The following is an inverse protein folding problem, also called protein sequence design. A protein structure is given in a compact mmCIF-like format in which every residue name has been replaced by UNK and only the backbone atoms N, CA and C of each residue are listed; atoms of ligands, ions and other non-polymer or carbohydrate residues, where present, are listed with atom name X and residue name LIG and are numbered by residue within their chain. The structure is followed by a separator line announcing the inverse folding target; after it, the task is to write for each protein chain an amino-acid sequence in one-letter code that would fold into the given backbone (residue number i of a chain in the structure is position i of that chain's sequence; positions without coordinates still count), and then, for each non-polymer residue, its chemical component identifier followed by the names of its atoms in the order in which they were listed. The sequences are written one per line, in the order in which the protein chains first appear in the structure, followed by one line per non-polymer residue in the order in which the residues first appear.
data_IF_427463862469
#
_entry.id   IF_427463862469
#
_cell.length_a   1.000
_cell.length_b   1.000
_cell.length_c   1.000
_cell.angle_alpha   90.00
_cell.angle_beta   90.00
_cell.angle_gamma   90.00
#
_symmetry.space_group_name_H-M   'P 1'
#
loop_
_entity.id
_entity.type
_entity.pdbx_description
1 polymer ?
#
# COMPACT_ATOMS: atom_id res chain seq x y z
N UNK A 1 -8.31 -3.85 13.69
CA UNK A 1 -8.31 -4.03 12.27
C UNK A 1 -7.57 -5.11 12.17
N UNK A 2 -7.68 -6.56 11.56
CA UNK A 2 -7.15 -8.01 11.71
C UNK A 2 -5.43 -7.50 10.47
N UNK A 3 -4.78 -8.30 10.35
CA UNK A 3 -3.93 -8.52 9.23
C UNK A 3 -4.65 -8.50 7.33
N UNK A 4 -5.07 -9.57 7.56
CA UNK A 4 -6.18 -9.78 6.26
C UNK A 4 -6.95 -8.44 5.96
N UNK A 5 -7.87 -7.99 6.71
CA UNK A 5 -8.41 -6.87 6.55
C UNK A 5 -7.36 -5.94 6.15
N UNK A 6 -6.43 -5.45 6.38
CA UNK A 6 -5.29 -4.30 5.87
C UNK A 6 -4.91 -4.52 4.99
N UNK A 7 -4.49 -5.57 4.45
CA UNK A 7 -3.54 -6.06 3.35
C UNK A 7 -5.16 -5.77 1.89
N UNK A 8 -6.30 -6.72 2.22
CA UNK A 8 -7.25 -6.18 1.10
C UNK A 8 -7.51 -4.73 1.03
N UNK A 9 -7.70 -3.90 1.73
CA UNK A 9 -7.56 -2.81 1.61
C UNK A 9 -6.68 -1.92 1.17
N UNK A 10 -5.68 -2.21 1.33
CA UNK A 10 -4.43 -2.03 0.71
C UNK A 10 -4.37 -2.21 -0.89
N UNK A 11 -4.84 -3.49 -1.29
CA UNK A 11 -5.28 -3.57 -2.75
C UNK A 11 -6.17 -2.47 -3.24
N UNK A 12 -7.38 -3.10 -2.33
CA UNK A 12 -8.55 -1.79 -2.63
C UNK A 12 -8.09 -0.18 -3.28
N UNK A 13 -7.42 -0.07 -2.37
CA UNK A 13 -7.03 1.19 -2.90
C UNK A 13 -5.94 1.52 -4.04
N UNK A 14 -5.28 0.26 -4.69
CA UNK A 14 -4.06 0.01 -5.26
C UNK A 14 -4.90 -0.26 -6.52
N UNK A 15 -6.21 -0.76 -6.72
CA UNK A 15 -6.99 -0.57 -7.34
C UNK A 15 -7.67 0.03 -8.61
N UNK A 16 -7.48 1.68 -7.46
CA UNK A 16 -8.34 3.07 -7.75
C UNK A 16 -7.06 3.27 -8.41
N UNK A 17 -6.03 2.99 -8.33
CA UNK A 17 -4.24 3.77 -8.78
C UNK A 17 -3.20 3.64 -8.04
N UNK A 18 -2.10 4.19 -8.54
CA UNK A 18 -0.75 4.42 -8.13
C UNK A 18 -1.21 4.88 -6.68
N UNK A 19 -0.89 4.72 -5.88
CA UNK A 19 -0.51 5.29 -4.49
C UNK A 19 0.95 5.13 -3.76
N UNK A 20 1.43 6.53 -2.99
CA UNK A 20 2.75 6.40 -2.17
C UNK A 20 2.32 5.83 -1.03
N UNK A 21 2.55 5.40 -0.78
CA UNK A 21 3.15 4.88 1.21
C UNK A 21 2.23 6.19 2.45
N UNK A 22 2.72 7.20 1.93
CA UNK A 22 1.91 8.16 2.43
C UNK A 22 0.17 8.31 2.15
N UNK A 23 0.13 8.38 0.95
CA UNK A 23 -1.20 8.19 0.44
C UNK A 23 -2.05 6.74 0.74
N UNK A 24 -1.85 6.17 1.08
CA UNK A 24 -2.20 4.54 1.28
C UNK A 24 -2.28 4.90 3.01
N UNK A 25 -1.53 5.32 4.00
CA UNK A 25 -1.77 5.56 4.89
C UNK A 25 -2.50 6.46 5.42
N UNK A 26 -2.40 7.46 4.82
CA UNK A 26 -3.54 8.85 5.31
C UNK A 26 -5.33 8.59 5.00
N UNK A 27 -5.11 7.38 4.15
CA UNK A 27 -7.05 7.10 3.84
C UNK A 27 -7.33 5.46 4.59
N UNK A 28 -6.19 5.27 5.17
CA UNK A 28 -6.48 4.19 6.14
C UNK A 28 -6.12 4.36 7.83
N UNK A 29 -5.69 5.78 8.21
CA UNK A 29 -5.58 6.38 9.21
C UNK A 29 -6.86 6.50 10.24
N UNK A 30 -8.03 7.08 9.05
CA UNK A 30 -9.28 6.87 9.86
C UNK A 30 -9.74 6.03 10.53
N UNK A 31 -9.31 4.74 9.98
CA UNK A 31 -9.91 3.52 10.69
C UNK A 31 -8.98 2.66 11.53
N UNK A 32 -8.05 3.42 12.30
CA UNK A 32 -7.74 2.97 13.33
C UNK A 32 -6.05 2.15 12.97
N UNK A 33 -5.37 2.30 11.94
CA UNK A 33 -4.47 1.11 11.27
C UNK A 33 -3.29 1.11 12.41
N UNK A 34 -2.74 0.19 12.40
CA UNK A 34 -1.52 0.49 13.63
C UNK A 34 -0.55 0.45 12.40
N UNK A 35 0.91 1.88 12.50
CA UNK A 35 1.56 1.75 11.56
C UNK A 35 2.62 0.80 11.17
N UNK A 36 2.73 0.08 12.28
CA UNK A 36 3.89 -1.23 12.16
C UNK A 36 3.12 -2.09 11.33
N UNK A 37 1.84 -2.70 11.50
CA UNK A 37 1.33 -3.27 11.00
C UNK A 37 0.94 -3.13 9.39
N UNK A 38 0.87 -1.91 9.28
CA UNK A 38 0.76 -1.15 7.87
C UNK A 38 1.82 -1.07 7.04
N UNK A 39 3.10 -0.91 7.80
CA UNK A 39 4.28 -1.27 6.72
C UNK A 39 4.27 -2.59 6.44
N UNK A 40 4.03 -3.53 7.82
CA UNK A 40 4.55 -5.20 7.46
C UNK A 40 3.55 -5.46 6.56
N UNK A 41 2.49 -5.47 6.38
CA UNK A 41 1.40 -5.79 5.44
C UNK A 41 1.85 -5.33 3.77
N UNK A 42 1.74 -4.16 4.29
CA UNK A 42 2.56 -3.49 2.81
C UNK A 42 4.02 -4.10 1.97
N UNK A 43 4.68 -4.36 3.06
CA UNK A 43 6.04 -4.95 2.42
C UNK A 43 5.70 -6.74 2.34
N UNK A 44 4.56 -7.13 2.77
CA UNK A 44 4.40 -8.13 2.59
C UNK A 44 3.66 -8.64 1.10
N UNK A 45 3.01 -8.06 0.58
CA UNK A 45 2.34 -7.87 -0.62
C UNK A 45 3.97 -7.37 -1.99
N UNK A 46 4.50 -6.74 -1.42
CA UNK A 46 5.15 -6.34 -2.35
C UNK A 46 6.32 -7.99 -2.46
N UNK A 47 6.86 -8.65 -1.20
CA UNK A 47 7.70 -9.65 -1.38
C UNK A 47 6.56 -10.07 -2.21
N UNK A 48 5.43 -10.99 -1.53
CA UNK A 48 4.57 -11.69 -2.35
C UNK A 48 4.41 -11.73 -4.08
N UNK A 49 4.90 -9.98 -4.31
CA UNK A 49 4.72 -10.13 -5.86
C UNK A 49 3.51 -9.78 -6.44
N UNK A 50 2.63 -8.79 -5.36
CA UNK A 50 0.60 -8.72 -5.81
C UNK A 50 1.17 -7.37 -6.23
N UNK A 51 2.01 -6.54 -5.23
CA UNK A 51 2.00 -5.22 -5.12
C UNK A 51 3.92 -4.70 -5.81
N UNK A 52 4.15 -3.76 -6.81
CA UNK A 52 5.24 -3.61 -7.20
C UNK A 52 5.49 -1.97 -6.72
N UNK A 53 6.72 -1.74 -6.23
CA UNK A 53 7.18 -0.72 -5.64
C UNK A 53 8.27 0.02 -6.89
N UNK A 54 7.91 1.44 -7.36
CA UNK A 54 8.46 1.56 -8.25
C UNK A 54 8.80 3.26 -7.74
N UNK A 55 10.10 3.86 -8.25
CA UNK A 55 10.25 5.46 -7.93
C UNK A 55 9.67 5.98 -9.14
N UNK A 56 9.40 7.30 -8.58
CA UNK A 56 8.46 8.70 -9.78
C UNK A 56 9.58 9.68 -9.18
N UNK A 57 10.45 9.85 -10.08
CA UNK A 57 11.88 10.74 -10.00
C UNK A 57 11.82 12.44 -10.39
N UNK A 58 10.37 12.55 -10.67
CA UNK A 58 9.99 14.11 -10.81
C UNK A 58 9.72 13.97 -9.35
N UNK A 59 8.21 13.41 -8.66
CA UNK A 59 8.38 13.53 -7.66
C UNK A 59 8.92 13.33 -6.52
N UNK A 60 9.96 12.53 -6.55
CA UNK A 60 11.06 12.25 -5.45
C UNK A 60 9.96 11.09 -4.63
N UNK A 61 9.55 10.46 -5.09
CA UNK A 61 8.62 9.56 -4.19
C UNK A 61 8.63 8.06 -4.81
N UNK A 62 8.63 7.20 -3.76
CA UNK A 62 7.52 5.80 -3.99
C UNK A 62 6.97 5.55 -4.54
N UNK A 63 6.17 4.90 -5.29
CA UNK A 63 5.19 4.49 -6.19
C UNK A 63 4.41 2.77 -5.44
N UNK A 64 3.50 2.59 -5.34
CA UNK A 64 2.73 1.26 -5.60
C UNK A 64 1.91 1.57 -6.49
N UNK A 65 1.66 0.00 -6.98
CA UNK A 65 1.24 -0.52 -7.92
C UNK A 65 0.66 -1.98 -7.61
N UNK A 66 -1.05 -2.28 -8.40
CA UNK A 66 -0.91 -3.64 -8.76
C UNK A 66 -0.24 -4.13 -9.42
N UNK A 67 0.34 -5.68 -9.24
CA UNK A 67 1.55 -6.35 -10.45
C UNK A 67 0.15 -6.90 -11.67
N UNK A 68 -0.97 -7.28 -11.52
CA UNK A 68 -1.26 -7.86 -12.17
C UNK A 68 -3.15 -7.38 -12.29
N UNK A 69 -3.02 -5.90 -12.39
CA UNK A 69 -4.35 -5.08 -12.79
C UNK A 69 -4.58 -5.00 -14.51
#
# INVERSE_FOLDING_TARGET
MSREVLKKKILELLSKGDMTSTQLRDELINEGINLIEFRSALAELVREGVVEKYPVYEEKKFYFRLKNA
#
